data_IF_546435049100
#
_entry.id   IF_546435049100
#
_cell.length_a   1.000
_cell.length_b   1.000
_cell.length_c   1.000
_cell.angle_alpha   90.00
_cell.angle_beta   90.00
_cell.angle_gamma   90.00
#
_symmetry.space_group_name_H-M   'P 1'
#
loop_
_entity.id
_entity.type
_entity.pdbx_description
1 polymer ?
#
# COMPACT_ATOMS: atom_id res chain seq x y z
N UNK A 1 -23.49 9.02 18.57
CA UNK A 1 -24.03 7.49 19.16
C UNK A 1 -22.91 7.08 18.54
N UNK A 2 -22.42 5.47 18.20
CA UNK A 2 -22.09 4.63 17.50
C UNK A 2 -23.65 3.90 17.17
N UNK A 3 -23.38 3.48 15.79
CA UNK A 3 -24.48 2.79 14.33
C UNK A 3 -24.88 1.38 15.68
N UNK A 4 -23.96 0.81 16.10
CA UNK A 4 -23.55 -0.61 17.39
C UNK A 4 -24.39 -0.46 18.24
N UNK A 5 -25.13 -1.28 19.17
CA UNK A 5 -25.93 -1.19 19.73
C UNK A 5 -25.59 -2.83 20.69
N UNK A 6 -24.92 -2.70 21.73
CA UNK A 6 -24.76 -3.95 22.18
C UNK A 6 -25.52 -4.03 23.83
N UNK A 7 -25.85 -5.27 23.94
CA UNK A 7 -26.17 -5.76 25.48
C UNK A 7 -25.38 -5.16 26.69
N UNK A 8 -23.99 -4.96 26.56
CA UNK A 8 -22.98 -4.76 27.05
C UNK A 8 -23.17 -3.12 26.55
N UNK A 9 -23.90 -2.35 28.13
CA UNK A 9 -23.58 -0.74 27.64
C UNK A 9 -22.56 0.20 27.55
N UNK A 10 -22.73 1.06 26.78
CA UNK A 10 -21.35 2.20 26.68
C UNK A 10 -21.02 2.70 27.85
N UNK A 11 -21.76 2.49 28.74
CA UNK A 11 -20.89 3.50 30.10
C UNK A 11 -19.86 2.25 30.54
N UNK A 12 -20.13 0.82 30.55
CA UNK A 12 -19.16 -0.15 31.01
C UNK A 12 -17.48 0.14 30.17
N UNK A 13 -16.72 0.57 31.69
CA UNK A 13 -15.16 0.87 30.88
C UNK A 13 -14.91 -0.67 30.44
N UNK A 14 -13.72 -0.41 30.08
CA UNK A 14 -12.85 -1.44 29.17
C UNK A 14 -12.12 -2.17 30.55
N UNK A 15 -11.86 -2.99 30.27
CA UNK A 15 -10.74 -3.96 31.57
C UNK A 15 -9.87 -4.81 30.34
N UNK A 16 -8.91 -4.73 31.01
CA UNK A 16 -7.96 -5.04 29.77
C UNK A 16 -8.35 -4.78 28.13
N UNK A 17 -8.65 -6.19 27.83
CA UNK A 17 -9.09 -6.32 25.97
C UNK A 17 -10.62 -5.91 26.24
N UNK A 18 -11.63 -6.34 27.16
CA UNK A 18 -13.01 -6.62 27.57
C UNK A 18 -13.64 -5.17 28.08
N UNK A 19 -14.93 -5.18 27.35
CA UNK A 19 -15.82 -4.34 27.99
C UNK A 19 -16.95 -5.79 29.08
N UNK A 20 -17.01 -5.49 30.20
CA UNK A 20 -17.30 -6.69 30.95
C UNK A 20 -18.41 -6.13 31.67
N UNK A 21 -20.14 -6.74 31.95
CA UNK A 21 -21.06 -6.46 32.89
C UNK A 21 -21.40 -7.58 33.18
N UNK A 22 -21.52 -7.29 34.90
CA UNK A 22 -22.12 -9.21 35.62
C UNK A 22 -23.98 -9.02 34.77
N UNK A 23 -24.66 -10.02 34.52
CA UNK A 23 -25.98 -9.96 34.04
C UNK A 23 -26.85 -9.35 35.53
N UNK A 24 -26.94 -9.65 36.62
CA UNK A 24 -27.11 -8.60 37.74
C UNK A 24 -27.39 -7.46 37.20
N UNK A 25 -26.32 -6.72 36.80
CA UNK A 25 -26.24 -5.21 36.53
C UNK A 25 -26.95 -5.33 35.28
N UNK A 26 -27.40 -5.75 34.54
CA UNK A 26 -27.79 -5.77 33.46
C UNK A 26 -29.10 -5.57 33.64
N UNK A 27 -29.53 -6.82 34.52
CA UNK A 27 -31.24 -6.28 35.05
C UNK A 27 -31.27 -5.70 36.39
N UNK A 28 -30.79 -5.78 37.24
CA UNK A 28 -31.03 -4.00 38.19
C UNK A 28 -30.20 -2.80 38.37
N UNK A 29 -29.39 -2.52 37.24
CA UNK A 29 -28.84 -1.23 36.89
C UNK A 29 -29.29 -0.61 35.99
N UNK A 30 -29.34 -1.73 34.66
CA UNK A 30 -29.37 -1.05 33.11
C UNK A 30 -30.92 -1.23 32.53
N UNK A 31 -31.73 -2.06 33.33
CA UNK A 31 -33.02 -3.05 33.14
C UNK A 31 -33.03 -3.39 32.18
N UNK A 32 -32.20 -4.39 31.51
CA UNK A 32 -32.46 -5.27 29.96
C UNK A 32 -32.59 -6.66 30.26
N UNK A 33 -34.16 -6.18 31.30
CA UNK A 33 -35.22 -7.85 31.13
C UNK A 33 -36.51 -7.17 31.02
N UNK A 34 -37.23 -8.26 30.97
CA UNK A 34 -38.67 -8.24 31.06
C UNK A 34 -39.42 -9.41 31.70
N UNK A 35 -40.74 -9.00 32.50
CA UNK A 35 -41.55 -10.04 33.35
C UNK A 35 -42.97 -9.82 32.60
N UNK A 36 -43.45 -10.79 32.33
CA UNK A 36 -44.23 -11.04 31.88
C UNK A 36 -45.80 -11.39 32.92
N UNK A 37 -45.27 -12.31 33.73
CA UNK A 37 -45.74 -12.43 35.02
C UNK A 37 -45.84 -11.62 36.40
N UNK A 38 -44.80 -11.07 36.51
CA UNK A 38 -44.01 -9.74 37.64
C UNK A 38 -43.90 -10.82 38.27
N UNK A 39 -43.37 -12.24 38.43
CA UNK A 39 -42.74 -12.60 39.49
C UNK A 39 -41.44 -12.52 40.11
N UNK A 40 -40.77 -11.16 39.13
CA UNK A 40 -39.41 -10.97 39.58
C UNK A 40 -39.59 -9.28 39.90
N UNK A 41 -40.78 -9.10 40.01
CA UNK A 41 -40.93 -7.56 40.02
C UNK A 41 -40.72 -6.95 41.62
N UNK A 42 -39.88 -6.04 41.95
CA UNK A 42 -39.83 -5.71 43.24
C UNK A 42 -38.21 -5.64 43.68
N UNK A 43 -38.31 -4.60 45.01
CA UNK A 43 -36.75 -4.97 45.88
C UNK A 43 -36.10 -6.31 45.51
N UNK A 44 -34.66 -6.70 45.02
CA UNK A 44 -34.97 -8.32 44.94
C UNK A 44 -35.73 -8.88 44.57
N UNK A 45 -36.21 -8.90 43.60
CA UNK A 45 -37.03 -9.78 42.96
C UNK A 45 -36.69 -10.39 42.11
N UNK A 46 -35.30 -10.25 41.36
CA UNK A 46 -34.87 -10.98 40.34
C UNK A 46 -33.22 -10.55 40.62
N UNK A 47 -32.36 -11.87 40.83
CA UNK A 47 -30.90 -12.29 40.67
C UNK A 47 -30.70 -12.93 39.65
N UNK A 48 -29.42 -12.38 38.91
CA UNK A 48 -28.88 -13.22 37.79
C UNK A 48 -27.43 -13.45 38.30
N UNK A 49 -26.56 -14.23 37.44
CA UNK A 49 -25.76 -14.73 38.33
C UNK A 49 -24.41 -14.95 36.37
N UNK A 50 -23.67 -15.02 36.55
CA UNK A 50 -22.85 -14.96 35.18
C UNK A 50 -22.25 -13.07 34.79
N UNK A 51 -22.00 -12.90 33.64
CA UNK A 51 -21.25 -11.88 33.17
C UNK A 51 -21.44 -12.01 31.43
N UNK A 52 -21.63 -11.19 30.84
CA UNK A 52 -21.68 -10.54 29.30
C UNK A 52 -20.38 -9.70 29.16
N UNK A 53 -19.47 -10.50 27.98
CA UNK A 53 -18.17 -9.44 28.03
C UNK A 53 -18.22 -9.08 26.58
N UNK A 54 -18.01 -7.81 26.19
CA UNK A 54 -17.26 -7.68 24.37
C UNK A 54 -16.08 -7.53 24.34
N UNK A 55 -15.56 -8.19 23.33
CA UNK A 55 -14.33 -7.63 22.64
C UNK A 55 -14.23 -6.97 21.27
N UNK A 56 -13.48 -5.84 20.33
CA UNK A 56 -13.31 -5.53 19.60
C UNK A 56 -12.07 -5.67 19.09
N UNK A 57 -11.90 -6.37 17.96
CA UNK A 57 -10.50 -6.37 17.53
C UNK A 57 -10.28 -6.14 15.72
N UNK A 58 -9.36 -5.13 15.30
CA UNK A 58 -9.49 -5.09 13.94
C UNK A 58 -8.95 -6.44 12.92
N UNK A 59 -8.48 -6.20 11.42
CA UNK A 59 -8.18 -7.36 11.06
C UNK A 59 -6.75 -8.05 11.35
N UNK A 60 -5.77 -6.87 11.63
CA UNK A 60 -4.60 -7.63 12.43
C UNK A 60 -4.76 -8.06 13.75
N UNK A 61 -6.00 -8.41 14.24
CA UNK A 61 -6.01 -8.94 15.92
C UNK A 61 -5.46 -7.80 17.02
N UNK A 62 -5.30 -6.34 16.37
CA UNK A 62 -5.26 -5.01 17.60
C UNK A 62 -6.59 -4.94 18.01
N UNK A 63 -6.50 -4.33 19.19
CA UNK A 63 -7.53 -3.78 20.15
C UNK A 63 -8.40 -2.71 19.73
N UNK A 64 -9.55 -2.89 19.48
CA UNK A 64 -9.94 -1.48 18.92
C UNK A 64 -11.31 -1.25 20.17
N UNK A 65 -11.27 -0.05 20.44
CA UNK A 65 -12.48 0.84 21.08
C UNK A 65 -13.52 1.49 20.92
N UNK A 66 -14.30 1.17 21.95
CA UNK A 66 -15.46 1.44 21.19
C UNK A 66 -16.02 2.72 21.07
N UNK A 67 -14.84 3.49 21.04
CA UNK A 67 -14.96 4.97 20.77
C UNK A 67 -14.03 5.06 19.39
N UNK A 68 -13.46 4.05 18.79
CA UNK A 68 -12.43 4.42 17.98
C UNK A 68 -13.44 4.61 16.34
N UNK A 69 -13.27 5.71 15.42
CA UNK A 69 -13.50 5.27 14.10
C UNK A 69 -12.57 4.93 12.98
N UNK A 70 -13.90 3.65 12.72
CA UNK A 70 -13.43 2.86 11.66
C UNK A 70 -12.98 2.85 10.24
N UNK A 71 -11.72 2.34 10.66
CA UNK A 71 -11.10 2.69 8.82
C UNK A 71 -10.95 1.60 8.44
N UNK A 72 -11.74 1.34 7.08
CA UNK A 72 -12.33 0.43 5.95
C UNK A 72 -10.62 -0.18 5.67
N UNK A 73 -9.85 0.71 6.04
CA UNK A 73 -8.14 -0.17 5.32
C UNK A 73 -8.29 -1.00 6.85
N UNK A 74 -8.35 -1.25 7.77
CA UNK A 74 -8.17 -2.67 8.94
C UNK A 74 -9.74 -3.09 9.04
N UNK A 75 -10.43 -3.29 8.28
CA UNK A 75 -11.81 -4.19 8.36
C UNK A 75 -11.09 -5.45 7.02
N UNK A 76 -11.14 -6.56 7.50
CA UNK A 76 -12.82 -7.01 8.47
C UNK A 76 -12.43 -7.05 10.25
N UNK A 77 -13.20 -6.32 10.67
CA UNK A 77 -13.17 -5.65 11.83
C UNK A 77 -14.73 -7.18 13.21
N UNK A 78 -13.69 -7.49 13.71
CA UNK A 78 -13.86 -8.53 14.67
C UNK A 78 -14.88 -8.30 16.18
N UNK A 79 -16.12 -8.33 16.40
CA UNK A 79 -16.35 -8.24 17.67
C UNK A 79 -16.98 -9.68 18.11
N UNK A 80 -16.19 -9.73 19.42
CA UNK A 80 -16.40 -11.18 20.11
C UNK A 80 -17.06 -10.76 21.08
N UNK A 81 -18.60 -11.80 20.99
CA UNK A 81 -19.71 -11.84 22.45
C UNK A 81 -19.21 -12.89 23.03
N UNK A 82 -19.08 -12.83 24.79
CA UNK A 82 -19.15 -13.56 25.54
C UNK A 82 -19.50 -13.97 26.70
N UNK A 83 -20.10 -14.75 26.94
CA UNK A 83 -21.22 -15.39 28.68
C UNK A 83 -20.37 -16.34 29.22
N UNK A 84 -20.27 -16.00 30.55
CA UNK A 84 -19.79 -17.18 31.28
C UNK A 84 -21.14 -18.28 31.22
N UNK A 85 -22.12 -18.35 31.24
CA UNK A 85 -23.52 -19.35 31.84
C UNK A 85 -23.86 -18.60 32.98
N UNK A 86 -24.90 -19.04 33.47
CA UNK A 86 -25.49 -18.15 34.78
C UNK A 86 -26.71 -19.15 35.06
N UNK A 87 -27.55 -17.96 36.10
CA UNK A 87 -28.62 -18.72 36.78
C UNK A 87 -29.50 -17.50 36.63
N UNK A 88 -30.71 -17.85 36.88
CA UNK A 88 -31.77 -16.52 36.80
C UNK A 88 -32.77 -16.75 38.01
N UNK A 89 -32.90 -15.76 39.20
CA UNK A 89 -33.76 -16.81 39.64
C UNK A 89 -34.73 -15.24 40.64
N UNK A 90 -35.97 -16.00 40.32
CA UNK A 90 -36.90 -15.03 40.35
C UNK A 90 -37.60 -15.22 42.63
N UNK A 91 -38.36 -14.41 42.88
CA UNK A 91 -38.55 -14.22 44.39
C UNK A 91 -39.85 -15.24 44.73
N UNK A 92 -40.68 -15.08 42.94
CA UNK A 92 -42.62 -15.74 43.48
C UNK A 92 -42.68 -16.61 42.10
N UNK A 93 -41.53 -17.32 41.17
CA UNK A 93 -41.53 -17.58 39.69
C UNK A 93 -41.69 -19.39 40.83
N UNK A 94 -42.27 -20.26 39.63
CA UNK A 94 -42.25 -22.01 39.59
C UNK A 94 -42.26 -21.96 38.26
N UNK A 95 -40.94 -22.63 38.36
CA UNK A 95 -39.89 -23.02 39.47
C UNK A 95 -39.22 -21.64 39.62
N UNK A 96 -38.44 -21.24 40.48
CA UNK A 96 -38.10 -19.86 40.91
C UNK A 96 -36.73 -19.41 40.81
N UNK A 97 -36.20 -21.02 39.70
CA UNK A 97 -34.77 -20.86 39.37
C UNK A 97 -34.61 -21.28 37.99
N UNK A 98 -33.90 -20.81 37.20
CA UNK A 98 -33.22 -21.77 35.60
C UNK A 98 -32.21 -21.12 35.97
N UNK A 99 -31.35 -22.49 34.93
CA UNK A 99 -30.08 -22.29 35.03
C UNK A 99 -29.76 -21.88 33.20
N UNK A 100 -29.00 -21.11 33.04
CA UNK A 100 -28.51 -20.96 31.02
C UNK A 100 -26.88 -21.51 31.00
N UNK A 101 -26.80 -22.05 29.86
CA UNK A 101 -25.46 -23.55 29.27
C UNK A 101 -24.62 -22.31 29.66
N UNK A 102 -23.36 -23.21 29.82
CA UNK A 102 -21.44 -23.44 29.62
C UNK A 102 -21.28 -22.16 28.83
N UNK A 103 -20.37 -20.95 29.21
CA UNK A 103 -19.64 -20.10 28.66
C UNK A 103 -19.73 -20.28 27.40
N UNK A 104 -20.19 -19.54 26.05
CA UNK A 104 -20.29 -19.55 24.67
C UNK A 104 -19.83 -18.01 24.13
N UNK A 105 -19.39 -18.05 23.50
CA UNK A 105 -18.33 -17.57 22.53
C UNK A 105 -19.08 -17.01 20.77
N UNK A 106 -19.27 -16.06 20.58
CA UNK A 106 -19.92 -15.84 19.34
C UNK A 106 -18.87 -14.62 18.59
N UNK A 107 -18.73 -15.26 17.06
CA UNK A 107 -17.71 -13.94 16.40
C UNK A 107 -18.45 -13.47 15.30
N UNK A 108 -18.75 -11.89 15.52
CA UNK A 108 -19.21 -11.33 14.25
C UNK A 108 -18.28 -10.73 13.43
N UNK A 109 -17.94 -10.41 12.41
CA UNK A 109 -17.45 -9.63 11.46
C UNK A 109 -17.86 -8.36 10.84
N UNK A 110 -17.36 -6.86 10.61
CA UNK A 110 -17.93 -5.74 10.67
C UNK A 110 -17.20 -4.88 9.58
N UNK A 111 -17.76 -4.40 8.33
CA UNK A 111 -16.21 -3.66 7.24
C UNK A 111 -17.20 -2.44 7.32
N UNK A 112 -16.83 -1.44 7.40
CA UNK A 112 -17.51 0.36 7.06
C UNK A 112 -17.71 0.17 5.44
N UNK A 113 -18.80 0.75 5.11
CA UNK A 113 -18.89 1.22 3.51
C UNK A 113 -18.33 2.07 3.11
N UNK A 114 -17.72 2.71 3.69
CA UNK A 114 -16.85 3.95 3.00
C UNK A 114 -15.72 3.26 2.44
N UNK A 115 -15.79 3.49 0.55
CA UNK A 115 -14.51 2.89 0.33
C UNK A 115 -13.12 3.69 0.40
N UNK A 116 -12.08 3.31 0.45
CA UNK A 116 -10.72 3.94 0.50
C UNK A 116 -9.52 3.27 -0.28
N UNK A 117 -9.13 3.85 -0.63
CA UNK A 117 -7.31 3.04 -1.24
C UNK A 117 -6.36 3.42 0.14
N UNK A 118 -6.42 1.89 0.30
CA UNK A 118 -5.17 1.43 1.68
C UNK A 118 -3.70 1.74 1.03
N UNK A 119 -3.83 1.27 0.63
CA UNK A 119 -2.27 1.16 -0.16
C UNK A 119 -1.76 1.49 -1.85
N UNK A 120 -0.76 2.04 -2.23
CA UNK A 120 -0.11 1.64 -3.54
C UNK A 120 0.81 0.98 -3.92
N UNK A 121 0.64 -0.33 -4.41
CA UNK A 121 1.77 -0.94 -4.30
C UNK A 121 2.42 -1.66 -5.35
N UNK A 122 3.66 -1.10 -5.95
CA UNK A 122 4.56 -1.27 -6.82
C UNK A 122 5.46 -2.66 -6.30
N UNK A 123 5.86 -2.89 -7.24
CA UNK A 123 7.11 -3.96 -6.18
C UNK A 123 7.70 -4.23 -5.20
N UNK A 124 7.30 -5.40 -4.17
CA UNK A 124 7.71 -5.33 -3.09
C UNK A 124 9.13 -5.80 -2.71
N UNK A 125 9.37 -6.29 -3.54
CA UNK A 125 10.97 -7.06 -3.47
C UNK A 125 11.94 -5.42 -3.15
N UNK A 126 12.79 -6.02 -2.44
CA UNK A 126 14.21 -5.40 -1.64
C UNK A 126 13.07 -3.78 -0.20
N UNK A 127 12.71 -4.71 0.24
CA UNK A 127 11.34 -3.83 0.80
C UNK A 127 9.88 -5.09 1.59
N UNK A 128 9.99 -5.74 1.25
CA UNK A 128 9.40 -6.68 2.02
C UNK A 128 9.36 -7.33 3.27
N UNK A 129 8.66 -8.05 3.86
CA UNK A 129 8.88 -8.36 5.14
C UNK A 129 8.94 -10.04 4.85
N UNK A 130 8.70 -10.61 3.73
CA UNK A 130 8.88 -11.78 3.16
C UNK A 130 10.60 -12.02 2.57
N UNK A 131 11.28 -12.50 3.53
CA UNK A 131 12.66 -12.87 2.98
C UNK A 131 13.05 -14.02 1.97
N UNK A 132 11.59 -14.89 1.41
CA UNK A 132 11.50 -16.11 0.45
C UNK A 132 11.13 -15.40 -0.74
N UNK A 133 11.29 -14.49 -1.43
CA UNK A 133 10.44 -14.34 -2.99
C UNK A 133 12.24 -14.45 -3.34
N UNK A 134 11.98 -16.16 -3.73
CA UNK A 134 13.22 -16.71 -4.06
C UNK A 134 14.56 -16.91 -3.53
N UNK A 135 15.35 -18.19 -3.54
CA UNK A 135 15.96 -18.87 -3.12
C UNK A 135 17.11 -18.26 -3.26
N UNK A 136 17.61 -17.05 -4.25
CA UNK A 136 18.58 -16.30 -5.09
C UNK A 136 19.00 -14.48 -4.89
N UNK A 137 18.28 -14.40 -3.60
CA UNK A 137 18.16 -12.74 -3.38
C UNK A 137 17.07 -12.63 -1.96
N UNK A 138 18.31 -12.06 -1.11
CA UNK A 138 17.80 -11.81 0.22
C UNK A 138 17.51 -10.10 0.00
N UNK A 139 15.84 -10.64 0.26
CA UNK A 139 15.44 -9.46 0.71
C UNK A 139 15.75 -8.87 1.70
N UNK A 140 15.46 -7.89 2.10
CA UNK A 140 16.32 -7.05 3.55
C UNK A 140 15.67 -6.06 4.03
N UNK A 141 15.58 -6.12 5.23
CA UNK A 141 14.35 -4.54 5.89
C UNK A 141 15.10 -3.15 5.72
N UNK A 142 16.66 -3.39 5.44
CA UNK A 142 17.28 -2.14 5.46
C UNK A 142 16.48 -1.13 4.02
N UNK A 143 15.47 -2.09 2.82
CA UNK A 143 15.47 -1.54 2.27
C UNK A 143 14.01 -0.55 1.72
N UNK A 144 13.50 -1.20 2.95
CA UNK A 144 11.73 -1.17 3.83
C UNK A 144 12.17 0.36 3.98
N UNK A 145 11.21 1.27 3.52
CA UNK A 145 11.00 2.81 3.98
C UNK A 145 10.07 2.74 5.34
N UNK A 146 9.80 3.91 5.87
CA UNK A 146 9.61 4.08 7.48
C UNK A 146 7.98 3.77 7.35
N UNK A 147 7.69 3.05 8.60
CA UNK A 147 6.37 2.48 8.63
C UNK A 147 4.75 3.70 8.23
N UNK A 148 5.55 4.52 8.49
CA UNK A 148 4.20 6.03 7.98
C UNK A 148 4.33 6.15 6.36
N UNK A 149 5.32 5.51 5.34
CA UNK A 149 5.50 5.35 4.18
C UNK A 149 4.98 3.92 3.41
N UNK A 150 5.80 3.66 4.36
CA UNK A 150 5.75 1.82 3.35
C UNK A 150 5.35 0.98 4.51
N UNK A 151 4.18 0.14 4.07
CA UNK A 151 4.13 -0.99 4.18
C UNK A 151 4.78 -2.27 3.63
N UNK A 152 5.59 -2.97 4.24
CA UNK A 152 6.32 -4.27 3.80
C UNK A 152 5.44 -5.35 2.81
N UNK A 153 4.04 -5.52 3.60
CA UNK A 153 3.53 -6.23 2.74
C UNK A 153 2.29 -5.41 1.64
N UNK A 154 2.27 -4.39 2.17
CA UNK A 154 1.21 -3.76 0.79
C UNK A 154 1.54 -2.67 0.10
N UNK A 155 2.58 -2.12 0.08
CA UNK A 155 3.57 -0.95 -0.53
C UNK A 155 3.67 0.67 -0.14
N UNK A 156 2.94 1.55 -0.66
CA UNK A 156 3.36 2.78 0.09
C UNK A 156 2.09 3.27 0.75
N UNK A 157 1.48 3.64 1.74
CA UNK A 157 0.26 3.82 2.44
C UNK A 157 0.22 5.53 1.56
N UNK A 158 -1.14 5.17 1.57
CA UNK A 158 -1.85 6.64 0.95
C UNK A 158 -2.24 7.65 2.07
N UNK A 159 -1.13 8.94 1.73
CA UNK A 159 -1.10 9.76 2.57
C UNK A 159 -1.68 10.93 2.45
N UNK A 160 -2.70 11.34 1.75
CA UNK A 160 -3.97 11.95 1.20
C UNK A 160 -4.83 11.56 0.56
N UNK A 161 -6.04 12.11 0.77
CA UNK A 161 -6.99 12.20 -0.53
C UNK A 161 -7.35 13.56 -0.84
N UNK A 162 -6.75 14.68 -0.30
CA UNK A 162 -7.09 16.12 -0.22
C UNK A 162 -6.06 16.13 -2.10
N UNK A 163 -6.53 17.05 -2.98
CA UNK A 163 -6.38 17.39 -4.14
C UNK A 163 -5.12 18.15 -4.13
N UNK A 164 -4.94 18.96 -2.99
CA UNK A 164 -3.65 19.94 -2.88
C UNK A 164 -2.30 19.22 -2.38
N UNK A 165 -3.21 17.88 -1.71
CA UNK A 165 -1.84 17.33 -0.97
C UNK A 165 -1.49 15.93 -1.47
N UNK A 166 -1.98 16.00 -3.00
CA UNK A 166 -2.10 14.77 -4.07
C UNK A 166 0.01 14.49 -4.46
N UNK A 167 1.17 15.13 -4.48
CA UNK A 167 2.25 15.11 -4.41
C UNK A 167 2.78 14.37 -2.98
N UNK A 168 2.17 13.87 -2.08
CA UNK A 168 2.38 13.53 -0.82
C UNK A 168 2.34 11.77 -1.43
N UNK A 169 1.05 11.42 -2.17
CA UNK A 169 0.83 10.10 -2.97
C UNK A 169 2.21 9.43 -3.82
N UNK A 170 2.54 8.17 -3.79
CA UNK A 170 3.30 7.69 -4.94
C UNK A 170 2.30 7.98 -6.12
N UNK A 171 2.72 7.65 -6.98
CA UNK A 171 4.16 7.95 -7.70
C UNK A 171 4.72 9.13 -7.49
N UNK A 172 5.33 9.82 -7.78
CA UNK A 172 6.40 11.14 -8.27
C UNK A 172 7.02 11.00 -9.76
N UNK A 173 7.46 10.02 -9.83
CA UNK A 173 8.39 9.69 -11.12
C UNK A 173 7.36 8.44 -11.84
N UNK A 174 7.58 7.98 -13.13
CA UNK A 174 7.24 7.49 -13.94
C UNK A 174 8.03 7.21 -15.31
N UNK A 175 7.25 6.24 -16.01
CA UNK A 175 7.81 5.87 -17.68
C UNK A 175 6.84 5.21 -18.02
N UNK A 176 7.32 4.52 -19.00
CA UNK A 176 5.78 4.03 -20.00
C UNK A 176 6.21 2.51 -19.86
N UNK A 177 4.88 1.74 -19.05
CA UNK A 177 4.60 0.49 -18.58
C UNK A 177 4.83 0.68 -17.25
N UNK A 178 5.34 1.10 -16.66
CA UNK A 178 5.03 1.31 -15.27
C UNK A 178 3.65 0.52 -14.67
N UNK A 179 3.46 -0.01 -13.90
CA UNK A 179 2.39 -0.19 -12.96
C UNK A 179 2.44 -0.42 -11.31
N UNK A 180 0.77 0.13 -10.58
CA UNK A 180 0.93 -0.54 -9.17
C UNK A 180 -0.39 -0.57 -9.06
N UNK A 181 -0.52 -1.77 -8.40
CA UNK A 181 -1.78 -1.94 -7.35
C UNK A 181 -2.40 -1.39 -6.65
N UNK A 182 -3.83 -0.79 -6.37
CA UNK A 182 -4.56 -0.03 -5.78
C UNK A 182 -5.02 -1.84 -4.66
N UNK A 183 -4.70 -1.10 -3.51
CA UNK A 183 -5.35 -2.05 -2.61
C UNK A 183 -6.40 -0.98 -2.00
N UNK A 184 -7.65 -1.47 -1.81
CA UNK A 184 -9.37 -0.96 -1.26
C UNK A 184 -9.79 -1.25 -0.75
N UNK A 185 -9.97 -0.38 0.20
CA UNK A 185 -10.78 -1.65 2.07
C UNK A 185 -12.32 -0.08 1.33
N UNK A 186 -13.59 -1.42 2.20
CA UNK A 186 -14.50 -0.65 2.09
C UNK A 186 -15.58 -0.82 0.84
N UNK A 187 -15.16 -1.60 -0.75
CA UNK A 187 -16.13 -1.89 -1.28
C UNK A 187 -15.11 -3.11 -2.08
N UNK A 188 -16.31 -3.95 -2.66
CA UNK A 188 -15.90 -4.47 -3.68
C UNK A 188 -15.28 -4.37 -4.65
N UNK A 189 -14.20 -4.25 -5.23
CA UNK A 189 -13.17 -3.52 -6.67
C UNK A 189 -13.86 -4.20 -7.18
N UNK A 190 -14.69 -5.35 -7.35
CA UNK A 190 -15.64 -5.79 -8.71
C UNK A 190 -16.55 -5.11 -9.45
N UNK A 191 -17.32 -3.85 -8.15
CA UNK A 191 -18.04 -2.94 -8.43
C UNK A 191 -17.62 -1.54 -9.20
N UNK A 192 -16.17 -1.31 -9.18
CA UNK A 192 -15.89 -0.13 -9.68
C UNK A 192 -15.49 0.09 -11.21
N UNK A 193 -15.82 0.93 -11.46
CA UNK A 193 -15.42 1.48 -13.02
C UNK A 193 -14.67 2.18 -13.14
N UNK A 194 -13.53 2.89 -13.87
CA UNK A 194 -12.58 3.61 -13.89
C UNK A 194 -12.56 4.46 -15.10
N UNK A 195 -12.68 4.69 -15.81
CA UNK A 195 -11.54 6.18 -16.62
C UNK A 195 -10.41 6.40 -16.77
N UNK A 196 -9.60 6.09 -17.79
CA UNK A 196 -8.69 6.90 -18.03
C UNK A 196 -8.22 8.60 -17.59
N UNK A 197 -7.24 8.65 -17.29
CA UNK A 197 -7.06 10.37 -17.04
C UNK A 197 -5.79 10.45 -17.94
N UNK A 198 -5.84 11.79 -19.07
CA UNK A 198 -4.04 11.57 -19.86
C UNK A 198 -4.11 13.22 -19.67
N UNK A 199 -2.82 13.64 -19.38
CA UNK A 199 -1.93 14.65 -19.34
C UNK A 199 -1.02 14.66 -20.29
N UNK A 200 -0.46 15.76 -21.14
CA UNK A 200 0.89 15.79 -21.34
C UNK A 200 1.39 14.84 -22.50
N UNK A 201 0.22 13.90 -23.05
CA UNK A 201 0.35 12.10 -23.44
C UNK A 201 0.63 11.08 -22.48
N UNK A 202 0.43 11.59 -21.37
CA UNK A 202 0.64 10.39 -20.18
C UNK A 202 -0.26 9.86 -19.78
N UNK A 203 -0.52 8.86 -19.86
CA UNK A 203 -2.21 8.10 -19.92
C UNK A 203 -1.73 7.62 -18.57
N UNK A 204 -2.69 7.67 -17.43
CA UNK A 204 -3.14 6.67 -16.62
C UNK A 204 -4.32 5.72 -16.55
N UNK A 205 -3.81 4.45 -16.51
CA UNK A 205 -5.40 3.69 -16.84
C UNK A 205 -5.71 2.66 -15.83
N UNK A 206 -6.57 2.32 -15.32
CA UNK A 206 -6.87 1.56 -14.07
C UNK A 206 -7.30 0.59 -14.93
N UNK A 207 -7.39 -1.16 -14.76
CA UNK A 207 -7.70 -2.13 -14.99
C UNK A 207 -7.45 -3.32 -13.97
N UNK A 208 -8.89 -4.39 -13.67
CA UNK A 208 -8.70 -5.40 -13.18
C UNK A 208 -8.11 -6.40 -13.99
N UNK A 209 -6.82 -6.78 -13.61
CA UNK A 209 -5.77 -7.43 -14.34
C UNK A 209 -5.67 -8.85 -13.13
N UNK A 210 -5.07 -10.14 -14.03
CA UNK A 210 -4.27 -11.33 -13.41
C UNK A 210 -3.01 -11.08 -12.85
N UNK A 211 -1.94 -11.34 -11.96
CA UNK A 211 -0.79 -11.38 -11.69
C UNK A 211 -0.30 -11.64 -12.66
N UNK A 212 1.17 -10.96 -13.75
CA UNK A 212 1.77 -11.60 -14.61
C UNK A 212 2.68 -12.79 -14.79
N UNK A 213 2.21 -14.00 -15.04
CA UNK A 213 2.52 -15.46 -15.04
C UNK A 213 3.91 -15.64 -15.53
N UNK A 214 4.60 -14.55 -16.17
CA UNK A 214 5.85 -14.60 -17.34
C UNK A 214 7.08 -14.46 -16.06
N UNK A 215 8.37 -14.07 -16.23
CA UNK A 215 9.60 -13.92 -15.91
C UNK A 215 10.43 -13.11 -16.80
N UNK A 216 11.57 -12.38 -15.60
CA UNK A 216 12.49 -12.26 -16.60
C UNK A 216 14.08 -12.40 -15.22
N UNK A 217 15.34 -12.33 -15.97
CA UNK A 217 16.12 -12.56 -15.18
C UNK A 217 17.12 -11.39 -14.68
N UNK A 218 17.38 -11.28 -13.80
CA UNK A 218 18.09 -10.87 -12.76
C UNK A 218 19.42 -10.21 -13.41
N UNK A 219 20.19 -9.52 -13.07
CA UNK A 219 21.76 -9.14 -12.64
C UNK A 219 22.44 -10.43 -12.67
N UNK A 220 22.43 -10.87 -11.72
CA UNK A 220 22.85 -12.80 -11.26
C UNK A 220 22.47 -13.58 -12.52
N UNK A 221 21.56 -13.47 -12.86
CA UNK A 221 21.00 -14.94 -14.04
C UNK A 221 19.59 -15.12 -13.33
N UNK A 222 19.52 -15.15 -11.96
CA UNK A 222 18.33 -15.82 -11.53
C UNK A 222 17.03 -15.63 -12.03
N UNK A 223 15.67 -16.74 -12.31
CA UNK A 223 14.63 -16.29 -12.81
C UNK A 223 13.51 -15.59 -12.13
N UNK A 224 13.31 -14.37 -12.41
CA UNK A 224 12.50 -13.37 -11.33
C UNK A 224 11.29 -13.64 -11.97
N UNK A 225 9.70 -14.30 -11.49
CA UNK A 225 8.67 -14.45 -11.57
C UNK A 225 7.82 -12.82 -11.65
N UNK A 226 7.56 -12.14 -12.52
CA UNK A 226 6.70 -10.84 -12.57
C UNK A 226 5.46 -11.14 -11.67
N UNK A 227 5.15 -9.97 -10.46
CA UNK A 227 3.82 -10.01 -9.68
C UNK A 227 4.49 -11.39 -8.73
N UNK A 228 5.82 -11.73 -8.50
CA UNK A 228 6.35 -12.50 -7.27
C UNK A 228 5.59 -12.22 -5.76
N UNK A 229 5.99 -11.46 -5.73
CA UNK A 229 5.11 -10.68 -3.94
C UNK A 229 3.26 -10.96 -3.75
N UNK A 230 2.77 -11.86 -5.08
CA UNK A 230 1.65 -11.79 -5.16
C UNK A 230 1.33 -13.60 -4.61
N UNK A 231 0.90 -13.61 -3.68
CA UNK A 231 1.14 -14.75 -2.90
C UNK A 231 -0.56 -15.88 -3.85
N UNK A 232 -1.62 -15.19 -3.62
CA UNK A 232 -3.18 -15.61 -4.45
C UNK A 232 -2.75 -14.98 -5.86
N UNK A 233 -2.65 -16.07 -6.66
CA UNK A 233 -2.51 -15.59 -7.81
C UNK A 233 -3.71 -16.29 -9.08
N UNK A 234 -4.82 -16.49 -8.22
CA UNK A 234 -6.33 -16.28 -8.39
C UNK A 234 -6.96 -15.48 -8.28
N UNK A 235 -6.40 -14.33 -7.75
CA UNK A 235 -7.68 -13.61 -7.60
C UNK A 235 -6.98 -12.18 -8.23
N UNK A 236 -7.84 -11.29 -8.76
CA UNK A 236 -7.84 -10.04 -10.13
C UNK A 236 -7.33 -9.14 -8.97
N UNK A 237 -6.44 -8.05 -9.55
CA UNK A 237 -5.86 -7.14 -9.04
C UNK A 237 -6.62 -5.48 -9.67
N UNK A 238 -6.62 -4.68 -9.11
CA UNK A 238 -6.84 -3.28 -9.60
C UNK A 238 -5.49 -2.40 -9.76
N UNK A 239 -5.36 -2.91 -11.10
CA UNK A 239 -3.93 -1.99 -11.27
C UNK A 239 -4.00 -0.67 -12.36
N UNK A 240 -2.94 0.25 -12.12
CA UNK A 240 -2.67 1.33 -12.38
C UNK A 240 -1.81 0.89 -13.28
N UNK A 241 -1.77 1.60 -14.35
CA UNK A 241 -0.71 1.58 -16.03
C UNK A 241 -0.39 2.98 -16.18
N UNK A 242 0.74 2.65 -16.17
CA UNK A 242 1.22 4.29 -16.56
C UNK A 242 1.68 4.06 -18.27
N UNK A 243 1.05 4.94 -19.20
CA UNK A 243 1.75 4.81 -20.35
C UNK A 243 1.70 6.07 -21.16
N UNK A 244 2.82 6.38 -21.66
CA UNK A 244 3.18 7.65 -22.40
C UNK A 244 4.31 7.70 -23.27
N UNK A 245 5.36 8.91 -23.43
CA UNK A 245 6.35 8.91 -24.42
C UNK A 245 7.32 8.19 -24.04
N UNK A 246 8.06 6.93 -25.10
CA UNK A 246 8.88 5.74 -24.79
C UNK A 246 9.88 5.88 -26.67
N UNK A 247 11.01 5.37 -26.24
CA UNK A 247 11.88 5.83 -27.42
C UNK A 247 11.57 3.83 -28.34
N UNK A 248 11.64 4.30 -29.51
CA UNK A 248 11.39 3.06 -30.77
C UNK A 248 12.52 2.84 -30.49
N UNK A 249 12.74 1.51 -31.52
CA UNK A 249 13.73 0.46 -31.46
C UNK A 249 15.03 1.47 -32.89
N UNK A 250 14.27 2.31 -33.75
CA UNK A 250 15.02 3.18 -34.03
C UNK A 250 15.74 4.56 -33.65
N UNK A 251 15.27 4.96 -32.10
CA UNK A 251 15.02 6.19 -31.46
C UNK A 251 16.55 5.12 -30.31
N UNK A 252 16.64 3.84 -29.73
CA UNK A 252 17.27 3.39 -28.93
C UNK A 252 19.13 3.16 -30.02
N UNK A 253 18.67 2.58 -30.70
CA UNK A 253 19.76 2.21 -31.73
C UNK A 253 20.62 3.65 -32.51
N UNK A 254 20.09 5.00 -32.22
CA UNK A 254 20.52 6.45 -32.95
C UNK A 254 21.55 6.61 -31.67
N UNK A 255 22.45 7.23 -31.92
CA UNK A 255 23.35 8.43 -30.48
C UNK A 255 22.56 9.68 -30.98
N UNK A 256 21.66 10.00 -32.17
CA UNK A 256 21.09 11.53 -32.14
C UNK A 256 20.08 10.91 -33.04
N UNK A 257 19.08 11.04 -31.78
CA UNK A 257 17.62 10.41 -32.04
C UNK A 257 16.66 11.27 -32.73
N UNK A 258 15.65 10.86 -33.46
CA UNK A 258 14.46 12.32 -33.72
C UNK A 258 13.99 12.79 -32.18
N UNK A 259 13.97 13.71 -32.07
CA UNK A 259 12.77 14.12 -30.47
C UNK A 259 11.88 13.10 -30.18
N UNK A 260 11.47 13.11 -29.11
CA UNK A 260 10.19 12.69 -27.95
C UNK A 260 9.20 13.81 -27.60
N UNK A 261 8.08 13.82 -27.70
CA UNK A 261 6.95 14.82 -27.06
C UNK A 261 7.53 14.06 -25.47
N UNK A 262 7.97 15.48 -25.41
CA UNK A 262 8.71 15.77 -23.64
C UNK A 262 7.05 16.23 -23.01
N UNK A 263 6.60 15.83 -22.00
CA UNK A 263 5.53 15.75 -21.52
C UNK A 263 5.94 17.17 -20.07
N UNK A 264 5.30 18.16 -20.16
CA UNK A 264 5.33 19.19 -19.13
C UNK A 264 4.97 19.31 -17.67
N UNK A 265 5.90 18.49 -16.95
CA UNK A 265 5.97 18.18 -15.60
C UNK A 265 6.18 19.34 -14.58
N UNK A 266 5.68 19.25 -13.24
CA UNK A 266 4.60 18.31 -12.76
C UNK A 266 3.03 18.36 -13.26
N UNK A 267 2.53 17.21 -13.25
CA UNK A 267 0.68 16.85 -13.59
C UNK A 267 0.56 15.99 -12.14
N UNK A 268 -0.88 16.68 -11.95
CA UNK A 268 -1.78 15.95 -11.39
C UNK A 268 -2.70 15.18 -11.90
N UNK A 269 -2.63 13.68 -11.52
CA UNK A 269 -3.72 12.70 -11.79
C UNK A 269 -4.51 12.20 -10.66
N UNK A 270 -6.09 12.24 -11.02
CA UNK A 270 -7.38 11.71 -9.66
C UNK A 270 -8.16 10.64 -10.57
N UNK A 271 -7.59 9.33 -10.35
CA UNK A 271 -8.76 8.41 -10.83
C UNK A 271 -9.40 8.22 -9.84
N UNK A 272 -10.74 8.41 -10.47
CA UNK A 272 -12.17 7.94 -9.91
C UNK A 272 -12.52 6.58 -10.14
N UNK A 273 -12.45 5.77 -8.80
CA UNK A 273 -13.50 4.51 -9.08
C UNK A 273 -15.17 5.01 -8.79
N UNK A 274 -16.12 4.57 -9.60
CA UNK A 274 -17.53 4.95 -9.81
C UNK A 274 -18.19 3.32 -9.76
N UNK A 275 -19.28 3.37 -8.76
CA UNK A 275 -20.25 2.28 -9.14
C UNK A 275 -20.67 2.69 -10.29
N UNK A 276 -21.71 1.61 -10.21
CA UNK A 276 -22.94 1.11 -11.65
C UNK A 276 -23.86 2.26 -11.52
N UNK A 277 -23.79 2.83 -10.45
CA UNK A 277 -24.91 4.33 -11.01
C UNK A 277 -24.07 5.91 -11.19
N UNK A 278 -22.81 5.47 -11.76
CA UNK A 278 -21.84 6.11 -12.33
C UNK A 278 -21.56 7.35 -11.17
N UNK A 279 -21.32 7.34 -9.41
CA UNK A 279 -21.22 7.84 -8.45
C UNK A 279 -19.92 7.70 -8.33
N UNK A 280 -19.13 8.30 -7.83
CA UNK A 280 -17.62 8.36 -7.24
C UNK A 280 -17.27 8.21 -5.86
N UNK A 281 -17.18 6.37 -5.60
CA UNK A 281 -17.35 6.18 -4.34
C UNK A 281 -15.62 5.95 -3.81
N UNK A 282 -14.91 5.91 -4.73
CA UNK A 282 -12.80 6.22 -4.26
C UNK A 282 -12.51 6.82 -5.05
N UNK A 283 -11.55 7.39 -4.57
CA UNK A 283 -10.67 8.56 -5.48
C UNK A 283 -8.53 8.04 -5.20
N UNK A 284 -7.93 8.58 -6.24
CA UNK A 284 -6.67 7.97 -6.06
C UNK A 284 -6.10 9.17 -7.00
N UNK A 285 -5.46 9.60 -6.34
CA UNK A 285 -4.62 10.94 -6.87
C UNK A 285 -3.04 10.86 -6.43
N UNK A 286 -2.18 11.54 -7.14
CA UNK A 286 -0.98 11.35 -7.17
C UNK A 286 -0.08 12.31 -8.59
N UNK A 287 1.09 12.62 -8.27
CA UNK A 287 1.15 14.24 -8.92
C UNK A 287 2.82 13.38 -9.62
N UNK A 288 2.95 13.37 -11.26
CA UNK A 288 4.10 12.69 -11.59
C UNK A 288 4.99 14.41 -11.49
N UNK A 289 6.09 14.21 -10.99
CA UNK A 289 6.97 15.09 -11.23
C UNK A 289 8.33 15.26 -12.17
N UNK A 290 8.54 13.73 -12.90
CA UNK A 290 9.49 13.34 -13.67
C UNK A 290 8.77 12.24 -14.05
N UNK A 291 9.34 12.12 -15.76
CA UNK A 291 9.28 11.10 -16.69
C UNK A 291 10.20 10.54 -17.13
N UNK A 292 10.69 9.44 -17.31
CA UNK A 292 11.86 8.83 -17.63
C UNK A 292 11.17 7.43 -19.07
N UNK A 293 12.87 8.00 -19.62
CA UNK A 293 12.75 6.65 -20.75
C UNK A 293 14.26 6.35 -20.73
N UNK A 294 14.04 4.99 -21.17
CA UNK A 294 14.91 4.09 -21.06
C UNK A 294 15.31 3.37 -22.63
N UNK A 295 16.85 3.66 -22.78
CA UNK A 295 17.51 3.38 -24.17
C UNK A 295 17.48 2.23 -24.45
N UNK A 296 17.67 1.11 -23.48
CA UNK A 296 17.73 -0.16 -23.89
C UNK A 296 19.00 -1.31 -24.30
N UNK A 297 19.59 -0.48 -24.54
CA UNK A 297 21.38 -0.50 -24.94
C UNK A 297 22.31 -0.09 -24.18
N UNK A 298 23.40 -0.70 -24.21
CA UNK A 298 24.30 -0.15 -23.47
C UNK A 298 25.41 0.93 -24.49
N UNK A 299 25.57 1.85 -23.78
CA UNK A 299 26.49 2.61 -25.19
C UNK A 299 27.45 3.82 -23.88
N UNK A 300 28.50 4.43 -24.52
CA UNK A 300 29.40 5.00 -23.90
C UNK A 300 28.84 6.29 -23.18
N UNK A 301 28.92 6.72 -22.03
CA UNK A 301 28.63 8.26 -21.35
C UNK A 301 28.05 9.38 -22.19
N UNK A 302 29.08 9.56 -22.96
CA UNK A 302 28.99 11.01 -24.00
C UNK A 302 27.65 10.56 -25.14
N UNK A 303 27.55 9.00 -25.34
CA UNK A 303 26.50 8.72 -26.36
C UNK A 303 24.99 8.76 -25.69
N UNK A 304 24.92 8.40 -24.42
CA UNK A 304 23.50 8.54 -23.72
C UNK A 304 23.46 9.95 -23.56
N UNK A 305 24.37 11.09 -23.13
CA UNK A 305 24.11 12.02 -22.94
C UNK A 305 23.89 12.89 -24.26
N UNK A 306 24.13 12.52 -25.45
CA UNK A 306 23.91 12.86 -26.81
C UNK A 306 22.14 12.41 -26.82
N UNK A 307 22.22 11.16 -26.65
CA UNK A 307 20.78 10.81 -27.06
C UNK A 307 19.72 11.51 -26.18
N UNK A 308 19.79 11.90 -24.87
CA UNK A 308 18.87 12.22 -23.95
C UNK A 308 18.67 13.86 -24.79
N UNK A 309 19.62 14.68 -25.02
CA UNK A 309 19.40 15.66 -25.44
C UNK A 309 18.69 15.76 -26.71
N UNK A 310 19.03 14.92 -27.70
CA UNK A 310 18.68 14.79 -29.13
C UNK A 310 17.34 14.59 -28.77
N UNK A 311 16.47 13.93 -28.21
CA UNK A 311 15.23 13.21 -27.68
C UNK A 311 14.65 15.07 -26.80
N UNK A 312 15.14 15.52 -26.60
CA UNK A 312 14.30 16.96 -25.48
C UNK A 312 14.28 16.55 -24.40
N UNK A 313 15.21 15.29 -23.69
CA UNK A 313 15.60 15.03 -22.84
C UNK A 313 16.38 15.48 -22.05
N UNK A 314 16.96 15.53 -20.70
CA UNK A 314 18.75 15.33 -19.84
C UNK A 314 18.80 13.98 -19.31
N UNK A 315 20.20 13.74 -19.81
CA UNK A 315 20.58 12.45 -18.45
C UNK A 315 20.16 12.70 -16.96
N UNK A 316 20.05 11.78 -16.40
CA UNK A 316 19.89 11.77 -14.90
C UNK A 316 20.60 12.04 -14.06
N UNK A 317 19.96 13.00 -13.16
CA UNK A 317 21.59 12.57 -11.98
C UNK A 317 20.89 11.35 -11.11
N UNK A 318 21.74 11.81 -9.97
CA UNK A 318 21.89 10.67 -8.84
C UNK A 318 20.58 10.71 -8.43
N UNK A 319 19.97 11.87 -7.56
CA UNK A 319 18.70 12.45 -7.16
C UNK A 319 17.76 12.11 -7.59
N UNK A 320 17.90 11.93 -9.05
CA UNK A 320 16.57 11.68 -9.96
C UNK A 320 16.30 10.20 -9.90
N UNK A 321 17.46 9.07 -9.39
CA UNK A 321 17.08 7.43 -9.15
C UNK A 321 17.00 7.02 -8.15
N UNK A 322 17.93 7.52 -6.84
CA UNK A 322 17.66 6.74 -5.74
C UNK A 322 18.13 8.16 -4.58
N UNK A 323 17.73 7.34 -3.84
CA UNK A 323 17.76 8.40 -2.09
C UNK A 323 18.97 7.53 -1.65
N UNK A 324 20.17 7.18 -2.39
CA UNK A 324 21.37 6.61 -1.46
C UNK A 324 22.68 7.61 -0.79
N UNK A 325 22.99 7.17 0.00
CA UNK A 325 24.06 7.89 0.47
C UNK A 325 25.60 7.09 0.49
N UNK A 326 26.33 8.27 -0.30
CA UNK A 326 27.57 7.15 -0.69
C UNK A 326 28.29 8.35 0.28
N UNK A 327 29.30 8.04 1.26
CA UNK A 327 30.12 8.58 2.04
C UNK A 327 31.59 8.34 1.76
N UNK A 328 31.64 7.13 1.14
CA UNK A 328 33.43 6.77 0.44
C UNK A 328 34.04 7.97 -0.69
N UNK A 329 34.85 7.47 -1.11
CA UNK A 329 35.67 7.94 -2.33
C UNK A 329 34.55 8.63 -3.26
N UNK A 330 34.87 10.49 -3.60
CA UNK A 330 33.87 10.77 -4.10
C UNK A 330 32.23 10.55 -3.62
N UNK A 331 32.29 11.48 -2.24
CA UNK A 331 30.80 11.64 -1.79
C UNK A 331 29.75 12.01 -2.72
N UNK A 332 28.11 11.15 -2.45
CA UNK A 332 27.30 11.49 -3.11
C UNK A 332 26.13 11.53 -2.73
N UNK A 333 25.13 12.28 -2.80
CA UNK A 333 23.96 12.11 -1.84
C UNK A 333 23.03 12.35 -3.20
N UNK A 334 22.18 11.52 -2.96
CA UNK A 334 20.81 11.24 -3.65
C UNK A 334 19.70 12.25 -3.05
N UNK A 335 18.09 11.41 -3.57
CA UNK A 335 17.13 12.69 -3.40
C UNK A 335 17.32 12.25 -1.82
N UNK A 336 16.30 12.88 -1.35
CA UNK A 336 15.81 12.96 -0.43
C UNK A 336 13.98 12.75 0.26
N UNK A 337 14.23 11.94 1.37
CA UNK A 337 14.43 11.64 2.04
C UNK A 337 15.48 10.84 2.13
N UNK A 338 17.06 10.93 2.34
CA UNK A 338 18.18 9.83 2.37
C UNK A 338 18.09 8.79 3.26
N UNK A 339 18.42 8.02 2.45
CA UNK A 339 18.81 6.19 3.42
C UNK A 339 19.96 6.56 4.33
N UNK A 340 19.71 5.22 4.85
CA UNK A 340 20.88 5.20 5.91
C UNK A 340 22.01 4.57 5.44
N UNK A 341 22.34 4.47 4.10
CA UNK A 341 23.32 4.40 3.36
C UNK A 341 23.29 4.21 1.91
N UNK A 342 24.34 3.34 1.49
CA UNK A 342 24.44 3.45 -0.25
C UNK A 342 23.93 2.63 -1.09
N UNK A 343 22.25 2.54 -1.19
CA UNK A 343 21.34 2.05 -1.34
C UNK A 343 20.13 2.30 -0.93
N UNK A 344 18.86 2.34 -1.84
CA UNK A 344 17.90 2.89 -1.60
C UNK A 344 16.96 2.53 -0.32
N UNK A 345 16.08 3.43 0.07
CA UNK A 345 15.08 2.94 0.79
C UNK A 345 13.59 3.20 0.09
N UNK A 346 12.68 2.75 0.08
CA UNK A 346 11.21 2.93 -0.29
C UNK A 346 11.07 4.13 0.07
N UNK A 347 11.00 5.45 -0.60
CA UNK A 347 10.25 6.69 -0.32
C UNK A 347 10.02 7.60 -1.35
N UNK A 348 8.80 7.73 -1.22
CA UNK A 348 8.15 8.94 -2.35
C UNK A 348 8.97 10.24 -2.24
N UNK A 349 9.36 10.95 -3.76
CA UNK A 349 10.23 11.81 -3.68
C UNK A 349 11.65 11.44 -4.01
N UNK A 350 11.92 10.22 -3.70
CA UNK A 350 12.93 9.18 -3.10
C UNK A 350 13.68 9.03 -4.56
N UNK A 351 13.44 9.51 -5.60
CA UNK A 351 13.82 9.08 -7.22
C UNK A 351 13.55 7.34 -7.50
N UNK A 352 13.96 7.44 -9.04
CA UNK A 352 13.08 6.43 -9.11
C UNK A 352 12.97 4.88 -8.76
N UNK A 353 14.34 4.56 -8.52
CA UNK A 353 14.52 3.21 -8.63
C UNK A 353 13.87 3.13 -6.64
N UNK A 354 14.25 4.13 -5.62
CA UNK A 354 13.48 4.62 -4.48
C UNK A 354 12.30 4.23 -4.29
N UNK A 355 11.29 4.53 -5.19
CA UNK A 355 9.89 4.28 -5.94
C UNK A 355 9.61 3.39 -6.46
N UNK A 356 10.05 2.45 -7.22
CA UNK A 356 9.56 1.68 -8.20
C UNK A 356 9.74 0.69 -7.58
N UNK A 357 11.71 0.57 -7.52
CA UNK A 357 12.43 -0.71 -6.68
C UNK A 357 13.01 -1.43 -8.09
N UNK A 358 13.37 -2.33 -8.15
CA UNK A 358 13.34 -3.27 -9.09
C UNK A 358 12.87 -3.00 -10.43
N UNK A 359 13.65 -2.91 -11.64
CA UNK A 359 13.05 -1.91 -12.93
C UNK A 359 13.18 -3.26 -13.74
N UNK A 360 13.00 -4.56 -13.42
CA UNK A 360 13.02 -5.49 -14.30
C UNK A 360 11.30 -5.84 -14.03
N UNK A 361 10.86 -5.80 -12.91
CA UNK A 361 9.07 -6.17 -12.92
C UNK A 361 8.76 -5.44 -14.12
N UNK A 362 8.90 -4.46 -14.92
CA UNK A 362 8.50 -3.69 -15.75
C UNK A 362 9.00 -3.54 -16.60
N UNK A 363 9.68 -4.17 -17.10
CA UNK A 363 10.40 -4.42 -18.44
C UNK A 363 11.76 -3.34 -18.81
N UNK A 364 11.75 -3.02 -18.02
CA UNK A 364 13.10 -2.10 -17.71
C UNK A 364 14.52 -3.04 -17.16
N UNK A 365 15.12 -2.88 -18.26
CA UNK A 365 16.49 -3.70 -17.60
C UNK A 365 17.15 -3.20 -16.45
N UNK A 366 17.13 -4.48 -15.28
CA UNK A 366 18.04 -4.25 -13.83
C UNK A 366 19.84 -4.62 -14.29
N UNK A 367 20.35 -3.41 -14.12
CA UNK A 367 21.40 -3.23 -14.61
C UNK A 367 22.09 -1.64 -13.69
N UNK A 368 23.30 -1.31 -14.52
CA UNK A 368 23.78 0.00 -14.08
C UNK A 368 23.28 1.35 -14.75
N UNK A 369 23.22 2.06 -14.59
CA UNK A 369 22.58 3.29 -15.11
C UNK A 369 23.63 4.56 -14.80
N UNK A 370 24.04 5.43 -16.20
CA UNK A 370 24.85 6.59 -15.72
C UNK A 370 23.70 7.36 -15.24
N UNK A 371 24.25 8.30 -14.12
CA UNK A 371 24.35 9.66 -13.66
C UNK A 371 25.29 10.53 -13.84
N UNK A 372 24.37 11.99 -14.36
CA UNK A 372 25.30 13.23 -14.83
C UNK A 372 26.17 13.88 -13.86
N UNK A 373 26.18 13.75 -12.33
CA UNK A 373 26.68 14.93 -11.40
C UNK A 373 28.18 14.64 -11.47
N UNK A 374 28.79 13.45 -11.60
CA UNK A 374 30.34 13.32 -11.71
C UNK A 374 30.61 12.28 -12.78
N UNK A 375 32.01 12.81 -13.06
CA UNK A 375 32.40 11.93 -14.33
C UNK A 375 32.42 10.21 -13.83
N UNK A 376 32.19 9.08 -14.54
CA UNK A 376 32.04 7.79 -14.20
C UNK A 376 31.12 7.20 -13.65
N UNK A 377 29.78 8.30 -12.85
CA UNK A 377 29.34 7.79 -12.37
C UNK A 377 27.85 7.08 -12.32
N UNK A 378 27.29 5.37 -11.78
CA UNK A 378 26.46 4.73 -12.37
C UNK A 378 25.45 4.72 -10.69
N UNK A 379 24.57 4.32 -11.21
CA UNK A 379 23.45 3.87 -9.77
C UNK A 379 23.11 2.90 -10.30
N UNK A 380 22.80 1.56 -9.42
CA UNK A 380 22.32 0.05 -9.73
C UNK A 380 20.70 0.18 -9.47
N UNK A 381 20.09 -0.06 -10.05
CA UNK A 381 18.56 -0.24 -10.56
C UNK A 381 18.11 -1.61 -9.59
N UNK A 382 19.06 -2.47 -9.27
CA UNK A 382 18.40 -3.20 -8.10
C UNK A 382 18.26 -2.40 -6.89
N UNK A 383 18.72 -2.19 -6.34
CA UNK A 383 19.29 -1.78 -4.76
C UNK A 383 19.63 -0.27 -4.96
N UNK A 384 19.30 0.19 -5.87
CA UNK A 384 19.92 1.95 -6.01
C UNK A 384 20.98 2.20 -5.17
N UNK A 385 22.08 1.16 -5.32
CA UNK A 385 23.52 1.47 -4.83
C UNK A 385 24.07 2.44 -6.04
N UNK A 386 25.09 3.46 -5.56
CA UNK A 386 25.93 4.37 -6.07
C UNK A 386 27.15 3.87 -6.30
N UNK A 387 27.91 3.59 -7.29
CA UNK A 387 29.38 2.94 -6.99
C UNK A 387 30.03 4.52 -8.55
N UNK A 388 31.54 3.81 -8.80
CA UNK A 388 32.27 4.75 -9.67
C UNK A 388 32.95 3.56 -10.72
N UNK A 389 33.06 4.01 -12.19
CA UNK A 389 33.38 3.58 -13.29
C UNK A 389 34.53 3.59 -13.53
N UNK A 390 34.93 3.10 -14.71
CA UNK A 390 36.08 3.64 -15.28
C UNK A 390 35.40 4.21 -16.72
N UNK A 391 35.72 4.59 -16.66
CA UNK A 391 35.72 5.52 -18.23
C UNK A 391 35.14 5.31 -19.71
N UNK A 392 35.96 3.58 -19.73
CA UNK A 392 35.94 2.86 -20.64
C UNK A 392 35.03 1.69 -20.69
N UNK A 393 34.02 1.72 -20.09
CA UNK A 393 32.76 0.81 -19.27
C UNK A 393 31.81 1.21 -20.43
N UNK A 394 31.25 0.10 -21.25
CA UNK A 394 29.35 0.31 -21.76
C UNK A 394 28.61 -0.29 -20.57
N UNK A 395 27.25 0.95 -20.58
CA UNK A 395 26.82 1.04 -19.82
C UNK A 395 24.86 1.15 -20.36
N UNK A 396 23.63 1.15 -19.07
CA UNK A 396 22.79 1.17 -20.01
C UNK A 396 22.53 2.74 -19.22
N UNK A 397 21.40 3.45 -20.23
CA UNK A 397 20.94 4.77 -20.33
C UNK A 397 20.00 5.22 -20.06
N UNK A 398 19.35 6.03 -19.22
CA UNK A 398 17.80 6.41 -18.86
C UNK A 398 18.26 7.94 -19.44
N UNK A 399 17.06 8.51 -19.30
CA UNK A 399 17.13 9.96 -19.72
C UNK A 399 15.67 10.20 -18.49
N UNK A 400 15.97 11.37 -18.56
CA UNK A 400 14.77 11.74 -17.41
C UNK A 400 14.20 13.95 -18.12
N UNK A 401 12.99 13.88 -17.81
CA UNK A 401 12.43 15.44 -18.58
C UNK A 401 13.37 16.24 -17.54
N UNK A 402 13.65 17.35 -18.27
CA UNK A 402 14.17 18.66 -18.28
C UNK A 402 14.21 18.71 -16.66
#
# INVERSE_FOLDING_TARGET
MGDIVTFVPPSVNQSGVFYSVSLNDLVNTYHYWGDDDGDGQGTNGLTATGNLSVNFADKNNLTVSRSDILDPCKAPYEVRLRTSGGSLTTQYGVPNSSTFGRSSLVVYYISPKQAKVCHARPSLYLGSADYFVSNATRDDSRYAGPSSIWNPEKGFLMQSTTPSSYGLNFPTTGADGLYFDLDIGGVDENQLTWSPVTHEGITAAVHRVRPRSGSFSDRQGNNIQYDAWIHDRSQYVTRVTLNGPKANNSQTGSNNPSRLSVPILPQTFELEGRDSSGNVVVKYGFVLQKWFVDRTIEAARRNHSSWCSSLGYRMPQVRDLTNAVKTGSTPVIGAMPSSTGNYYERRIGGGFFSEWGISGFYNIKTTLYWASDVADLFVDSFDGHIENSRSSFYRHGICVTP
#
